data_IF_074673329089
#
_entry.id   IF_074673329089
#
_cell.length_a   1.000
_cell.length_b   1.000
_cell.length_c   1.000
_cell.angle_alpha   90.00
_cell.angle_beta   90.00
_cell.angle_gamma   90.00
#
_symmetry.space_group_name_H-M   'P 1'
#
loop_
_entity.id
_entity.type
_entity.pdbx_description
1 polymer ?
#
# COMPACT_ATOMS: atom_id res chain seq x y z
N UNK A 1 -14.87 -0.56 -9.54
CA UNK A 1 -16.24 0.33 -9.57
C UNK A 1 -15.29 1.21 -10.88
N UNK A 2 -15.78 1.56 -11.87
CA UNK A 2 -15.76 2.03 -13.08
C UNK A 2 -16.23 3.43 -13.09
N UNK A 3 -15.23 4.51 -12.94
CA UNK A 3 -15.80 5.91 -13.11
C UNK A 3 -16.04 6.43 -14.21
N UNK A 4 -17.04 7.35 -15.11
CA UNK A 4 -16.90 7.62 -16.33
C UNK A 4 -16.45 9.19 -16.03
N UNK A 5 -15.90 10.09 -17.33
CA UNK A 5 -14.89 10.98 -17.32
C UNK A 5 -15.50 12.15 -16.83
N UNK A 6 -17.09 12.02 -17.01
CA UNK A 6 -18.34 12.70 -16.78
C UNK A 6 -18.16 12.76 -15.17
N UNK A 7 -18.31 12.13 -14.46
CA UNK A 7 -18.17 11.62 -13.18
C UNK A 7 -16.69 12.65 -12.36
N UNK A 8 -14.95 12.59 -12.94
CA UNK A 8 -14.27 12.50 -13.02
C UNK A 8 -13.92 14.67 -12.97
N UNK A 9 -14.95 14.96 -14.45
CA UNK A 9 -15.06 16.65 -14.52
C UNK A 9 -15.75 17.04 -13.35
N UNK A 10 -17.08 16.34 -13.08
CA UNK A 10 -17.73 17.07 -11.95
C UNK A 10 -16.93 17.15 -10.34
N UNK A 11 -15.89 15.93 -10.23
CA UNK A 11 -15.70 16.20 -8.86
C UNK A 11 -13.94 17.03 -9.09
N UNK A 12 -14.03 17.19 -10.47
CA UNK A 12 -12.79 18.31 -10.47
C UNK A 12 -13.35 19.71 -10.62
N UNK A 13 -14.24 20.18 -11.10
CA UNK A 13 -14.83 21.54 -10.70
C UNK A 13 -15.13 21.64 -9.11
N UNK A 14 -15.46 21.08 -8.01
CA UNK A 14 -15.60 21.08 -6.85
C UNK A 14 -13.74 21.55 -6.21
N UNK A 15 -13.00 20.41 -6.60
CA UNK A 15 -11.55 20.16 -6.26
C UNK A 15 -10.75 21.68 -6.55
N UNK A 16 -11.06 22.22 -7.82
CA UNK A 16 -10.39 23.00 -8.20
C UNK A 16 -10.33 24.67 -7.68
N UNK A 17 -11.61 24.67 -6.95
CA UNK A 17 -11.66 25.63 -6.21
C UNK A 17 -11.34 25.66 -4.61
N UNK A 18 -10.54 26.50 -4.67
CA UNK A 18 -9.56 26.08 -2.90
C UNK A 18 -10.85 26.02 -2.03
N UNK A 19 -11.69 27.30 -2.32
CA UNK A 19 -12.71 27.20 -1.40
C UNK A 19 -14.01 26.07 -1.12
N UNK A 20 -14.53 25.66 -2.37
CA UNK A 20 -15.46 24.48 -2.50
C UNK A 20 -14.43 22.85 -1.66
N UNK A 21 -13.17 22.90 -2.49
CA UNK A 21 -12.88 21.94 -1.51
C UNK A 21 -12.28 22.24 0.03
N UNK A 22 -12.30 23.25 0.58
CA UNK A 22 -12.39 22.89 1.87
C UNK A 22 -13.66 22.65 2.56
N UNK A 23 -14.44 23.25 2.06
CA UNK A 23 -15.50 22.94 2.78
C UNK A 23 -16.13 21.67 2.66
N UNK A 24 -15.72 20.87 1.55
CA UNK A 24 -15.76 19.51 0.52
C UNK A 24 -15.08 18.55 1.90
N UNK A 25 -13.28 19.14 2.30
CA UNK A 25 -12.78 18.55 3.30
C UNK A 25 -13.55 18.32 4.66
N UNK A 26 -13.91 19.88 5.06
CA UNK A 26 -14.24 19.72 6.51
C UNK A 26 -15.65 18.92 6.59
N UNK A 27 -16.81 18.43 5.24
CA UNK A 27 -17.49 17.73 5.23
C UNK A 27 -16.90 16.26 5.70
N UNK A 28 -16.00 15.73 5.09
CA UNK A 28 -15.76 14.60 5.00
C UNK A 28 -15.44 13.99 6.48
N UNK A 29 -14.51 15.06 7.03
CA UNK A 29 -14.52 15.18 8.64
C UNK A 29 -15.42 14.95 9.12
N UNK A 30 -16.61 15.37 8.70
CA UNK A 30 -17.74 15.23 9.52
C UNK A 30 -18.77 14.21 9.10
N UNK A 31 -18.41 13.14 8.37
CA UNK A 31 -19.03 12.46 7.54
C UNK A 31 -17.70 11.35 7.56
N UNK A 32 -17.15 10.86 8.47
CA UNK A 32 -16.43 9.56 8.16
C UNK A 32 -17.00 8.55 7.69
N UNK A 33 -18.19 7.77 7.76
CA UNK A 33 -19.01 6.90 6.99
C UNK A 33 -19.05 6.87 5.79
N UNK A 34 -18.96 7.95 4.97
CA UNK A 34 -19.12 8.27 3.39
C UNK A 34 -17.75 7.86 2.56
N UNK A 35 -16.40 8.13 3.43
CA UNK A 35 -15.48 7.46 3.09
C UNK A 35 -15.09 6.19 3.21
N UNK A 36 -15.60 5.37 3.98
CA UNK A 36 -15.38 3.97 4.09
C UNK A 36 -16.19 3.23 3.07
N UNK A 37 -15.93 3.31 2.07
CA UNK A 37 -15.82 2.31 0.92
C UNK A 37 -14.49 0.93 0.99
N UNK A 38 -14.84 -0.15 2.21
CA UNK A 38 -13.68 -0.93 1.54
C UNK A 38 -12.17 -1.32 2.14
N UNK A 39 -11.72 -0.05 2.96
CA UNK A 39 -10.22 -0.07 3.19
C UNK A 39 -10.29 -1.06 4.58
N UNK A 40 -11.32 -1.44 4.74
CA UNK A 40 -11.55 -2.02 6.32
C UNK A 40 -11.17 -3.65 6.36
N UNK A 41 -9.87 -4.12 5.59
CA UNK A 41 -9.35 -5.11 5.41
C UNK A 41 -7.84 -4.81 6.29
N UNK A 42 -7.34 -4.05 5.97
CA UNK A 42 -5.79 -3.32 6.98
C UNK A 42 -6.36 -2.57 7.75
N UNK A 43 -6.38 -2.72 9.29
CA UNK A 43 -5.86 -2.08 10.04
C UNK A 43 -4.89 -1.17 10.46
N UNK A 44 -4.84 -0.04 9.38
CA UNK A 44 -3.95 1.15 9.56
C UNK A 44 -4.43 1.91 10.80
N UNK A 45 -3.29 2.04 11.82
CA UNK A 45 -3.12 3.08 12.94
C UNK A 45 -3.10 4.36 12.34
N UNK A 46 -3.71 5.44 12.46
CA UNK A 46 -3.37 6.94 12.81
C UNK A 46 -2.03 6.98 11.26
N UNK A 47 -3.13 8.11 10.09
CA UNK A 47 -2.13 7.89 9.25
C UNK A 47 -0.53 8.99 9.44
N UNK A 48 0.68 8.39 9.78
CA UNK A 48 2.32 8.76 9.96
C UNK A 48 2.37 9.69 8.97
N UNK A 49 3.21 10.64 9.24
CA UNK A 49 3.91 11.49 8.68
C UNK A 49 4.92 10.97 7.03
N UNK A 50 4.78 9.87 7.31
CA UNK A 50 5.43 8.92 6.28
C UNK A 50 4.83 8.19 5.04
N UNK A 51 3.31 8.77 5.28
CA UNK A 51 2.49 8.67 4.08
C UNK A 51 3.10 9.54 2.62
N UNK A 52 4.16 8.73 2.04
CA UNK A 52 4.34 9.42 0.85
C UNK A 52 3.48 8.72 -0.51
N UNK A 53 2.42 9.55 -0.99
CA UNK A 53 1.95 8.99 -1.96
C UNK A 53 2.54 8.00 -3.07
N UNK A 54 2.00 6.68 -2.96
CA UNK A 54 3.20 5.86 -3.99
C UNK A 54 3.55 5.10 -3.67
N UNK A 55 3.91 5.11 -2.08
CA UNK A 55 4.49 3.97 -1.37
C UNK A 55 4.24 3.32 -0.15
N UNK A 56 3.28 2.34 -0.38
CA UNK A 56 2.32 1.55 0.66
C UNK A 56 3.35 1.47 1.25
N UNK A 57 3.50 0.85 2.82
CA UNK A 57 3.96 0.66 3.87
C UNK A 57 3.29 -0.67 4.02
N UNK A 58 3.95 -2.13 4.62
CA UNK A 58 3.51 -3.43 4.50
C UNK A 58 4.25 -3.76 5.26
N UNK A 59 3.38 -4.84 6.22
CA UNK A 59 4.06 -5.78 7.19
C UNK A 59 4.07 -6.95 6.83
N UNK A 60 5.22 -7.67 6.57
CA UNK A 60 5.55 -8.76 6.43
C UNK A 60 4.82 -10.34 6.95
N UNK A 61 4.55 -10.17 8.23
CA UNK A 61 3.51 -11.57 8.77
C UNK A 61 1.68 -10.81 8.15
N UNK A 62 1.41 -9.23 8.10
CA UNK A 62 -0.22 -9.67 7.47
C UNK A 62 -0.34 -9.21 6.36
N UNK A 63 0.77 -9.80 5.70
CA UNK A 63 0.71 -8.67 3.73
C UNK A 63 1.25 -9.94 2.96
N UNK A 64 1.81 -10.98 3.52
CA UNK A 64 2.59 -11.99 2.32
C UNK A 64 1.47 -13.20 2.52
N UNK A 65 1.16 -13.48 1.29
CA UNK A 65 0.02 -14.28 1.16
C UNK A 65 0.67 -16.03 0.88
N UNK A 66 1.96 -16.35 0.65
CA UNK A 66 2.43 -17.27 0.54
C UNK A 66 3.65 -17.53 1.35
N UNK A 67 4.06 -18.24 2.55
CA UNK A 67 5.52 -18.47 2.88
C UNK A 67 5.81 -19.43 2.25
N UNK A 68 7.07 -20.20 1.28
CA UNK A 68 7.26 -21.23 1.04
C UNK A 68 8.71 -21.78 1.04
N UNK A 69 9.34 -22.88 1.64
CA UNK A 69 10.82 -23.08 1.77
C UNK A 69 10.78 -23.62 -0.32
N UNK A 70 11.73 -23.09 -0.09
CA UNK A 70 12.19 -23.53 -2.61
C UNK A 70 13.59 -23.03 -1.87
N UNK A 71 14.20 -24.29 -2.25
CA UNK A 71 15.74 -25.20 -2.89
C UNK A 71 16.26 -25.05 -1.19
N UNK A 72 15.90 -24.91 -0.01
CA UNK A 72 16.25 -24.69 1.49
C UNK A 72 16.16 -23.15 1.46
N UNK A 73 15.41 -22.12 0.67
CA UNK A 73 15.52 -20.79 1.36
C UNK A 73 14.26 -20.32 1.71
N UNK A 74 13.79 -19.66 2.83
CA UNK A 74 12.40 -19.22 2.74
C UNK A 74 11.99 -18.08 2.15
N UNK A 75 11.00 -18.05 1.33
CA UNK A 75 10.41 -17.15 0.27
C UNK A 75 9.10 -16.22 0.74
N UNK A 76 9.17 -15.17 0.91
CA UNK A 76 7.49 -14.84 0.63
C UNK A 76 7.41 -13.89 -0.15
N UNK A 77 5.97 -14.20 -0.83
CA UNK A 77 5.48 -13.78 -1.71
C UNK A 77 4.11 -13.36 -1.71
N UNK A 78 3.77 -12.43 -2.68
CA UNK A 78 2.21 -11.74 -2.68
C UNK A 78 2.04 -11.26 -4.21
N UNK A 79 0.64 -11.46 -4.31
CA UNK A 79 -0.06 -11.11 -5.48
C UNK A 79 -0.17 -9.59 -5.66
N UNK A 80 0.38 -9.12 -6.89
CA UNK A 80 0.28 -7.94 -7.24
C UNK A 80 -0.97 -7.48 -8.19
N UNK A 81 -1.38 -6.12 -8.15
CA UNK A 81 -3.11 -6.20 -8.29
C UNK A 81 -2.65 -5.60 -9.79
N UNK A 82 -1.34 -5.87 -11.10
CA UNK A 82 -1.03 -5.65 -12.34
C UNK A 82 -1.01 -6.83 -12.76
N UNK A 83 -1.55 -7.96 -11.90
CA UNK A 83 -1.81 -9.69 -12.44
C UNK A 83 -0.71 -10.33 -12.06
N UNK A 84 0.23 -10.35 -11.31
CA UNK A 84 1.47 -11.16 -11.07
C UNK A 84 1.01 -12.00 -10.03
N UNK A 85 1.29 -13.36 -9.98
CA UNK A 85 0.72 -14.01 -8.96
C UNK A 85 1.87 -14.27 -7.67
N UNK A 86 3.17 -14.22 -8.15
CA UNK A 86 4.67 -13.84 -7.30
C UNK A 86 4.96 -12.52 -7.60
N UNK A 87 3.88 -11.21 -7.90
CA UNK A 87 4.31 -10.03 -7.88
C UNK A 87 5.27 -9.25 -7.37
N UNK A 88 5.03 -10.02 -5.56
CA UNK A 88 6.32 -9.18 -4.47
C UNK A 88 6.80 -10.55 -4.20
N UNK A 89 8.27 -10.76 -4.22
CA UNK A 89 9.46 -11.44 -3.84
C UNK A 89 10.36 -10.66 -2.55
N UNK A 90 10.37 -11.84 -1.55
CA UNK A 90 11.36 -11.51 -0.57
C UNK A 90 12.22 -12.65 -0.18
N UNK A 91 13.59 -12.77 -0.05
CA UNK A 91 13.94 -14.10 0.42
C UNK A 91 14.08 -13.65 2.19
N UNK A 92 14.46 -15.24 2.38
CA UNK A 92 14.99 -14.82 3.99
C UNK A 92 16.69 -14.25 3.69
N UNK A 93 17.34 -14.37 2.95
CA UNK A 93 18.93 -14.05 3.12
C UNK A 93 19.03 -12.12 2.94
N UNK A 94 17.63 -11.37 2.04
CA UNK A 94 17.26 -9.95 2.30
C UNK A 94 17.07 -9.45 3.40
N UNK A 95 16.23 -10.34 4.36
CA UNK A 95 15.66 -9.89 5.47
C UNK A 95 17.04 -9.71 6.55
N UNK A 96 17.78 -10.85 6.45
CA UNK A 96 18.94 -10.72 7.59
C UNK A 96 19.75 -10.34 7.52
N UNK A 97 20.11 -9.80 5.83
CA UNK A 97 21.19 -8.44 5.00
C UNK A 97 20.49 -7.58 5.61
N UNK A 98 19.43 -6.53 5.36
CA UNK A 98 18.75 -5.69 5.98
C UNK A 98 19.17 -5.18 7.37
N UNK A 99 18.63 -6.80 8.46
CA UNK A 99 18.84 -6.77 10.23
C UNK A 99 20.17 -6.62 10.14
N UNK A 100 20.83 -6.98 9.62
CA UNK A 100 22.43 -6.91 9.57
C UNK A 100 22.77 -5.31 9.62
N UNK A 101 22.42 -4.47 8.61
CA UNK A 101 22.43 -2.98 8.30
C UNK A 101 22.18 -2.70 9.54
N UNK A 102 21.28 -3.16 10.61
CA UNK A 102 20.20 -2.33 11.55
C UNK A 102 18.91 -1.74 10.91
N UNK A 103 18.16 -2.24 9.33
CA UNK A 103 17.38 -1.90 8.60
C UNK A 103 16.27 -2.97 9.37
N UNK A 104 14.75 -2.10 9.55
CA UNK A 104 13.67 -2.76 10.02
C UNK A 104 12.67 -3.02 8.53
N UNK A 105 13.24 -2.44 7.74
CA UNK A 105 12.51 -2.14 5.98
C UNK A 105 13.05 -3.29 4.83
N UNK A 106 12.55 -3.42 4.12
CA UNK A 106 12.70 -3.45 2.96
C UNK A 106 11.83 -3.14 1.23
N UNK A 107 12.88 -1.99 0.89
CA UNK A 107 12.20 -1.94 -0.30
C UNK A 107 12.07 -3.40 -1.55
N UNK A 108 11.20 -3.57 -2.32
CA UNK A 108 10.60 -5.08 -3.15
C UNK A 108 10.12 -4.05 -3.66
N UNK A 109 10.11 -4.37 -5.33
CA UNK A 109 9.87 -4.06 -6.38
C UNK A 109 9.01 -5.48 -6.83
N UNK A 110 7.71 -4.92 -7.64
CA UNK A 110 7.10 -5.75 -8.64
C UNK A 110 7.29 -6.31 -9.85
N UNK A 111 8.07 -7.47 -9.93
CA UNK A 111 7.93 -8.10 -11.27
C UNK A 111 7.20 -7.96 -12.43
N UNK A 112 6.00 -7.65 -12.27
CA UNK A 112 4.82 -7.61 -13.95
C UNK A 112 4.71 -6.13 -13.88
N UNK A 113 5.58 -4.61 -13.12
CA UNK A 113 4.84 -3.32 -12.50
C UNK A 113 6.50 -2.59 -12.58
N UNK A 114 6.58 -1.42 -12.30
CA UNK A 114 7.25 -0.18 -11.72
C UNK A 114 6.73 -0.10 -10.01
N UNK A 115 5.63 -1.02 -9.81
CA UNK A 115 5.23 -0.78 -7.88
C UNK A 115 6.59 -0.97 -7.34
N UNK A 116 6.52 -0.25 -5.99
CA UNK A 116 7.58 -0.48 -5.38
C UNK A 116 6.48 -0.68 -4.12
N UNK A 117 7.18 -1.41 -2.76
CA UNK A 117 7.05 -1.27 -1.52
C UNK A 117 7.79 -1.11 -0.60
N UNK A 118 7.09 -0.75 0.34
CA UNK A 118 8.49 -0.46 1.83
C UNK A 118 7.75 -1.90 2.71
N UNK A 119 8.54 -2.81 3.01
CA UNK A 119 8.13 -3.95 3.99
C UNK A 119 8.88 -4.06 5.37
N UNK A 120 8.02 -3.75 5.98
CA UNK A 120 8.49 -3.91 7.43
C UNK A 120 8.82 -5.16 8.03
N UNK A 121 9.54 -5.52 8.92
CA UNK A 121 9.61 -6.88 9.84
C UNK A 121 9.80 -6.57 10.69
N UNK A 122 9.76 -7.54 11.95
CA UNK A 122 10.14 -7.35 13.12
C UNK A 122 11.36 -9.32 13.13
N UNK A 123 11.91 -8.90 14.20
CA UNK A 123 12.87 -10.15 14.55
C UNK A 123 12.87 -10.64 15.98
#
# INVERSE_FOLDING_TARGET
RSYTVDEVKEAYTVLVDPKQKAEYDNWLLRNPGVVRSEARQHGVDEPSSDFVLGLDVLDLNKIMDNNEEVEGQMEWTRSCRCGAEKGFKILEEELEDAEKRGEKEVLVGCEGCSLWVRVGFEV
#
